data_IF_148920522421
#
_entry.id   IF_148920522421
#
_cell.length_a   1.000
_cell.length_b   1.000
_cell.length_c   1.000
_cell.angle_alpha   90.00
_cell.angle_beta   90.00
_cell.angle_gamma   90.00
#
_symmetry.space_group_name_H-M   'P 1'
#
loop_
_entity.id
_entity.type
_entity.pdbx_description
1 polymer ?
#
# COMPACT_ATOMS: atom_id res chain seq x y z
N UNK A 1 -1.64 81.61 8.32
CA UNK A 1 -1.37 80.35 8.58
C UNK A 1 -2.28 79.80 10.31
N UNK A 2 -3.08 79.35 10.14
CA UNK A 2 -4.08 79.00 11.01
C UNK A 2 -3.73 77.26 11.49
N UNK A 3 -2.98 77.36 12.55
CA UNK A 3 -2.84 75.82 13.09
C UNK A 3 -4.57 75.22 13.99
N UNK A 4 -5.18 74.59 13.34
CA UNK A 4 -6.54 74.03 13.57
C UNK A 4 -5.81 73.35 14.80
N UNK A 5 -6.63 73.55 16.62
CA UNK A 5 -6.40 73.25 17.64
C UNK A 5 -7.30 71.54 17.50
N UNK A 6 -6.65 70.75 16.82
CA UNK A 6 -7.40 69.33 16.96
C UNK A 6 -7.66 69.06 18.41
N UNK A 7 -9.27 68.74 18.51
CA UNK A 7 -9.83 68.57 19.78
C UNK A 7 -8.92 67.03 20.16
N UNK A 8 -8.93 67.01 21.46
CA UNK A 8 -8.49 65.44 22.15
C UNK A 8 -9.63 64.63 22.01
N UNK A 9 -10.68 65.04 22.13
CA UNK A 9 -11.94 64.29 22.22
C UNK A 9 -12.04 63.56 20.44
N UNK A 10 -11.56 64.43 19.34
CA UNK A 10 -11.53 64.02 18.32
C UNK A 10 -10.19 62.36 18.26
N UNK A 11 -9.44 62.85 18.68
CA UNK A 11 -8.29 62.20 18.91
C UNK A 11 -8.72 60.59 19.60
N UNK A 12 -9.26 60.72 20.59
CA UNK A 12 -9.55 59.70 21.05
C UNK A 12 -10.65 58.53 20.42
N UNK A 13 -11.75 59.25 19.79
CA UNK A 13 -12.28 58.65 18.69
C UNK A 13 -11.83 58.00 17.71
N UNK A 14 -10.80 58.41 16.93
CA UNK A 14 -10.07 57.51 15.66
C UNK A 14 -9.20 57.14 16.61
N UNK A 15 -8.24 56.79 17.78
CA UNK A 15 -7.92 55.95 18.01
C UNK A 15 -8.46 54.85 18.75
N UNK A 16 -9.89 54.90 19.14
CA UNK A 16 -10.47 53.63 19.59
C UNK A 16 -11.20 53.15 18.21
N UNK A 17 -11.15 53.62 17.15
CA UNK A 17 -11.70 53.47 15.70
C UNK A 17 -10.39 52.45 15.15
N UNK A 18 -9.04 53.08 15.27
CA UNK A 18 -8.15 52.22 14.74
C UNK A 18 -7.85 50.65 16.02
N UNK A 19 -8.38 50.86 16.78
CA UNK A 19 -8.17 50.23 17.79
C UNK A 19 -9.05 48.98 17.46
N UNK A 20 -10.14 49.60 17.34
CA UNK A 20 -11.38 48.06 17.00
C UNK A 20 -11.48 47.96 15.41
N UNK A 21 -10.66 48.04 14.79
CA UNK A 21 -10.41 48.09 13.66
C UNK A 21 -8.92 46.74 13.61
N UNK A 22 -7.96 47.24 14.60
CA UNK A 22 -6.72 46.24 14.30
C UNK A 22 -7.23 45.02 15.19
N UNK A 23 -8.41 44.90 16.55
CA UNK A 23 -8.89 43.79 16.47
C UNK A 23 -9.51 43.11 15.72
N UNK A 24 -10.29 43.60 14.83
CA UNK A 24 -11.43 42.26 13.98
C UNK A 24 -10.38 42.35 13.00
N UNK A 25 -9.25 42.68 12.34
CA UNK A 25 -8.31 42.68 11.79
C UNK A 25 -7.20 41.09 12.14
N UNK A 26 -7.09 41.48 13.31
CA UNK A 26 -6.06 40.17 14.08
C UNK A 26 -6.98 38.80 14.53
N UNK A 27 -8.66 39.12 15.03
CA UNK A 27 -9.76 37.87 14.58
C UNK A 27 -9.69 37.17 13.56
N UNK A 28 -9.51 38.18 12.23
CA UNK A 28 -9.41 37.43 11.08
C UNK A 28 -8.60 36.70 10.55
N UNK A 29 -7.23 37.31 11.05
CA UNK A 29 -5.98 36.46 10.88
C UNK A 29 -6.00 35.31 11.90
N UNK A 30 -6.04 35.26 12.04
CA UNK A 30 -6.55 34.31 13.49
C UNK A 30 -7.74 32.90 12.92
N UNK A 31 -8.52 33.29 12.48
CA UNK A 31 -9.52 32.56 11.53
C UNK A 31 -8.88 31.94 10.41
N UNK A 32 -8.16 33.09 9.46
CA UNK A 32 -7.73 32.40 8.27
C UNK A 32 -6.23 31.53 8.36
N UNK A 33 -5.89 31.41 9.62
CA UNK A 33 -4.06 30.94 10.15
C UNK A 33 -4.66 29.23 10.31
N UNK A 34 -5.86 29.41 11.50
CA UNK A 34 -6.63 28.22 11.53
C UNK A 34 -6.94 27.54 10.00
N UNK A 35 -7.37 28.24 9.08
CA UNK A 35 -8.40 27.86 8.25
C UNK A 35 -6.57 27.15 7.44
N UNK A 36 -5.42 27.50 6.90
CA UNK A 36 -4.33 27.33 6.13
C UNK A 36 -4.34 26.18 7.30
N UNK A 37 -4.04 26.00 8.24
CA UNK A 37 -3.68 24.83 9.32
C UNK A 37 -4.11 23.60 8.44
N UNK A 38 -6.12 23.55 8.48
CA UNK A 38 -6.67 22.53 8.07
C UNK A 38 -6.71 22.22 6.71
N UNK A 39 -6.19 23.14 5.79
CA UNK A 39 -6.25 22.29 4.58
C UNK A 39 -4.97 22.10 4.06
N UNK A 40 -3.90 22.74 4.93
CA UNK A 40 -2.42 21.39 4.87
C UNK A 40 -2.31 20.61 5.52
N UNK A 41 -3.03 19.84 6.68
CA UNK A 41 -3.40 18.90 6.53
C UNK A 41 -4.26 17.76 6.01
N UNK A 42 -5.11 18.64 5.24
CA UNK A 42 -5.99 18.20 4.04
C UNK A 42 -4.96 17.43 3.31
N UNK A 43 -4.41 18.12 2.86
CA UNK A 43 -3.12 18.29 1.35
C UNK A 43 -2.38 17.11 1.47
N UNK A 44 -1.39 17.10 3.12
CA UNK A 44 -0.48 16.04 3.53
C UNK A 44 -1.20 14.91 3.57
N UNK A 45 -2.67 14.80 3.93
CA UNK A 45 -3.18 13.11 3.91
C UNK A 45 -3.72 12.84 2.11
N UNK A 46 -4.41 14.10 1.27
CA UNK A 46 -4.25 13.73 0.10
C UNK A 46 -2.94 13.45 -0.89
N UNK A 47 -1.96 13.66 -0.03
CA UNK A 47 -0.37 13.43 -0.79
C UNK A 47 0.03 11.71 -0.56
N UNK A 48 -0.44 11.67 0.58
CA UNK A 48 -0.09 9.98 1.25
C UNK A 48 -0.84 9.33 0.13
N UNK A 49 -2.25 9.73 -0.13
CA UNK A 49 -3.28 9.03 -0.63
C UNK A 49 -2.63 8.63 -2.14
N UNK A 50 -2.27 9.67 -2.54
CA UNK A 50 -1.88 9.71 -3.90
C UNK A 50 -0.44 9.15 -4.31
N UNK A 51 0.22 9.10 -3.21
CA UNK A 51 1.54 8.46 -3.54
C UNK A 51 1.33 6.93 -3.55
N UNK A 52 0.46 6.71 -2.38
CA UNK A 52 0.01 5.40 -2.89
C UNK A 52 -0.70 4.54 -3.96
N UNK A 53 -1.48 5.46 -4.44
CA UNK A 53 -1.83 5.24 -5.80
C UNK A 53 -0.80 5.14 -6.94
N UNK A 54 -0.10 6.11 -6.54
CA UNK A 54 0.63 6.25 -8.27
C UNK A 54 1.74 5.15 -8.13
N UNK A 55 1.84 4.26 -6.38
CA UNK A 55 3.07 3.10 -6.19
C UNK A 55 2.05 1.93 -7.20
N UNK A 56 0.77 1.85 -6.88
CA UNK A 56 -0.10 1.04 -7.58
C UNK A 56 0.02 0.99 -9.07
N UNK A 57 -0.15 2.28 -9.44
CA UNK A 57 -0.54 2.21 -11.10
C UNK A 57 1.12 2.15 -11.78
N UNK A 58 2.17 2.52 -11.08
CA UNK A 58 3.22 2.00 -11.72
C UNK A 58 3.21 0.55 -11.60
N UNK A 59 2.96 -0.34 -10.57
CA UNK A 59 2.52 -1.76 -10.58
C UNK A 59 1.73 -2.68 -11.85
N UNK A 60 0.63 -1.85 -11.64
CA UNK A 60 -0.27 -2.28 -12.88
C UNK A 60 0.29 -2.16 -14.60
N UNK A 61 1.18 -0.66 -14.37
CA UNK A 61 1.15 -0.07 -15.98
C UNK A 61 2.46 -1.37 -16.28
N UNK A 62 3.63 -1.73 -15.14
CA UNK A 62 4.76 -2.21 -15.57
C UNK A 62 4.35 -3.77 -15.73
N UNK A 63 3.46 -4.23 -15.41
CA UNK A 63 2.55 -5.51 -15.55
C UNK A 63 2.35 -5.77 -16.73
N UNK A 64 1.32 -4.61 -17.38
CA UNK A 64 1.02 -4.31 -18.70
C UNK A 64 1.85 -4.53 -19.83
N UNK A 65 2.92 -3.91 -19.59
CA UNK A 65 3.84 -3.58 -20.25
C UNK A 65 5.35 -4.62 -20.40
N UNK A 66 4.96 -5.72 -19.44
CA UNK A 66 5.95 -6.41 -19.15
C UNK A 66 5.84 -7.57 -20.56
N UNK A 67 6.63 -7.97 -21.31
CA UNK A 67 6.28 -8.82 -22.33
C UNK A 67 6.52 -10.27 -22.22
N UNK A 68 6.44 -10.64 -20.42
CA UNK A 68 6.23 -12.09 -20.51
C UNK A 68 6.24 -13.24 -21.56
N UNK A 69 7.12 -13.59 -21.47
CA UNK A 69 6.39 -15.38 -22.17
C UNK A 69 5.60 -16.15 -21.67
N UNK A 70 4.83 -16.94 -22.33
CA UNK A 70 4.20 -17.93 -21.66
C UNK A 70 4.91 -18.62 -20.77
N UNK A 71 5.75 -19.12 -20.78
CA UNK A 71 6.77 -20.00 -19.94
C UNK A 71 6.72 -19.39 -18.78
N UNK A 72 7.23 -18.15 -18.58
CA UNK A 72 7.57 -16.89 -17.40
C UNK A 72 6.16 -17.12 -16.55
N UNK A 73 5.46 -16.39 -17.66
CA UNK A 73 3.99 -16.29 -16.98
C UNK A 73 3.34 -17.60 -16.12
N UNK A 74 3.56 -18.81 -16.78
CA UNK A 74 3.41 -20.24 -16.02
C UNK A 74 4.36 -20.20 -15.13
N UNK A 75 5.61 -20.35 -14.48
CA UNK A 75 6.48 -20.25 -13.97
C UNK A 75 6.13 -19.46 -12.66
N UNK A 76 6.15 -18.20 -13.03
CA UNK A 76 5.65 -17.50 -11.97
C UNK A 76 4.23 -17.49 -11.32
N UNK A 77 3.11 -17.55 -12.19
CA UNK A 77 1.96 -17.99 -11.59
C UNK A 77 1.97 -19.44 -10.30
N UNK A 78 2.84 -19.90 -10.79
CA UNK A 78 2.93 -21.60 -10.40
C UNK A 78 3.86 -20.97 -8.77
N UNK A 79 4.72 -20.78 -8.90
CA UNK A 79 5.15 -20.27 -7.64
C UNK A 79 4.37 -19.04 -7.03
N UNK A 80 3.76 -18.00 -7.38
CA UNK A 80 2.45 -17.26 -6.59
C UNK A 80 1.57 -18.24 -5.89
N UNK A 81 0.80 -19.09 -7.06
CA UNK A 81 -0.30 -20.19 -6.12
C UNK A 81 0.45 -20.70 -5.00
N UNK A 82 1.54 -21.34 -5.07
CA UNK A 82 1.98 -21.88 -4.11
C UNK A 82 2.52 -21.22 -2.87
N UNK A 83 2.80 -20.40 -2.71
CA UNK A 83 3.16 -19.19 -1.91
C UNK A 83 1.38 -18.64 -1.32
N UNK A 84 0.62 -17.90 -1.92
CA UNK A 84 -0.82 -17.85 -1.67
C UNK A 84 -1.05 -18.81 -0.68
N UNK A 85 -1.02 -20.68 -1.28
CA UNK A 85 -1.44 -21.58 -0.38
C UNK A 85 -0.78 -21.95 0.88
N UNK A 86 0.39 -21.72 1.04
CA UNK A 86 1.65 -21.80 2.04
C UNK A 86 0.70 -20.52 3.16
N UNK A 87 0.55 -19.65 2.97
CA UNK A 87 0.06 -18.25 3.46
C UNK A 87 -1.07 -18.44 4.27
N UNK A 88 -2.22 -18.87 3.09
CA UNK A 88 -3.39 -19.26 3.69
C UNK A 88 -3.55 -20.62 4.82
N UNK A 89 -2.58 -22.16 4.59
CA UNK A 89 -2.40 -22.78 5.01
C UNK A 89 -1.79 -22.00 6.62
N UNK A 90 -0.58 -21.28 6.31
CA UNK A 90 -0.19 -21.15 7.96
C UNK A 90 -1.39 -20.47 8.96
N UNK A 91 -2.04 -19.44 8.27
CA UNK A 91 -3.12 -19.02 9.01
C UNK A 91 -4.12 -19.38 9.56
N UNK A 92 -4.82 -20.92 8.22
CA UNK A 92 -6.01 -21.61 8.93
C UNK A 92 -5.07 -22.69 10.44
N UNK A 93 -4.11 -22.87 9.98
CA UNK A 93 -3.20 -24.23 10.91
C UNK A 93 -3.23 -23.30 12.41
N UNK A 94 -3.19 -21.83 12.60
CA UNK A 94 -3.40 -20.83 14.19
C UNK A 94 -4.56 -21.00 14.05
N UNK A 95 -5.57 -20.59 13.02
CA UNK A 95 -7.42 -20.66 13.73
C UNK A 95 -8.18 -21.48 12.84
N UNK A 96 -7.84 -22.99 13.82
CA UNK A 96 -8.31 -23.93 13.58
C UNK A 96 -10.30 -23.49 13.22
N UNK A 97 -10.60 -22.95 14.64
CA UNK A 97 -11.84 -22.51 14.51
C UNK A 97 -12.75 -21.83 13.77
N UNK A 98 -11.73 -21.28 13.03
CA UNK A 98 -12.33 -19.86 12.15
C UNK A 98 -11.99 -20.43 10.64
N UNK A 99 -11.47 -21.89 10.18
CA UNK A 99 -11.23 -22.00 9.09
C UNK A 99 -12.41 -22.26 7.88
N UNK A 100 -13.69 -22.44 8.64
CA UNK A 100 -14.81 -22.58 7.77
C UNK A 100 -15.31 -21.27 7.08
N UNK A 101 -14.55 -20.44 7.94
CA UNK A 101 -15.01 -18.41 7.52
C UNK A 101 -13.83 -17.94 6.52
N UNK A 102 -12.83 -18.50 6.85
CA UNK A 102 -11.77 -18.62 6.05
C UNK A 102 -11.18 -19.51 4.52
N UNK A 103 -11.96 -19.68 3.64
CA UNK A 103 -11.93 -20.25 2.48
C UNK A 103 -10.86 -19.97 1.92
N UNK A 104 -9.88 -18.88 1.74
CA UNK A 104 -9.09 -18.60 0.50
C UNK A 104 -8.61 -17.18 1.46
N UNK A 105 -7.09 -16.73 0.48
CA UNK A 105 -6.42 -15.67 1.08
C UNK A 105 -7.58 -14.40 1.18
N UNK A 106 -8.08 -14.31 -0.27
CA UNK A 106 -8.57 -13.40 -0.18
C UNK A 106 -9.76 -12.94 1.01
N UNK A 107 -10.50 -14.18 1.85
CA UNK A 107 -11.51 -13.96 2.41
C UNK A 107 -10.72 -13.45 4.34
N UNK A 108 -9.54 -13.92 4.40
CA UNK A 108 -8.29 -13.72 5.04
C UNK A 108 -8.23 -11.91 4.82
N UNK A 109 -7.76 -11.49 4.07
CA UNK A 109 -7.89 -10.34 3.79
C UNK A 109 -8.39 -9.05 3.54
N UNK A 110 -9.74 -9.49 3.86
CA UNK A 110 -11.19 -9.05 3.42
C UNK A 110 -11.42 -8.78 5.05
N UNK A 111 -10.99 -9.92 6.17
CA UNK A 111 -11.67 -9.56 7.87
C UNK A 111 -10.57 -9.26 8.60
N UNK A 112 -9.26 -9.43 8.01
CA UNK A 112 -8.12 -8.77 9.07
C UNK A 112 -8.03 -7.32 9.83
N UNK A 113 -8.64 -6.91 9.52
CA UNK A 113 -8.81 -5.31 10.02
C UNK A 113 -10.53 -5.72 11.02
N UNK A 114 -11.30 -6.63 10.51
CA UNK A 114 -12.48 -6.33 11.56
C UNK A 114 -12.13 -7.38 12.38
N UNK A 115 -11.61 -8.60 12.66
CA UNK A 115 -11.03 -9.70 13.42
C UNK A 115 -9.40 -9.58 13.87
N UNK A 116 -9.13 -9.04 14.95
CA UNK A 116 -7.46 -8.77 15.26
C UNK A 116 -6.91 -10.01 15.49
N UNK A 117 -7.25 -11.45 15.89
CA UNK A 117 -7.24 -12.57 15.65
C UNK A 117 -6.66 -12.94 14.06
N UNK A 118 -7.36 -12.60 13.04
CA UNK A 118 -6.78 -12.81 12.07
C UNK A 118 -5.93 -12.26 12.06
N UNK A 119 -5.61 -10.49 11.89
CA UNK A 119 -4.75 -9.70 11.77
C UNK A 119 -3.53 -10.70 11.71
N UNK A 120 -3.31 -10.77 13.25
CA UNK A 120 -2.33 -11.27 13.92
C UNK A 120 -1.52 -12.64 13.44
N UNK A 121 -2.39 -13.59 13.19
CA UNK A 121 -2.31 -14.65 12.71
C UNK A 121 -1.60 -14.65 11.08
N UNK A 122 -1.99 -13.78 10.33
CA UNK A 122 -1.93 -13.18 9.16
C UNK A 122 -0.47 -12.83 9.42
N UNK A 123 -0.65 -11.34 10.29
CA UNK A 123 1.16 -11.23 10.37
C UNK A 123 2.54 -12.08 10.79
N UNK A 124 1.87 -13.06 11.71
CA UNK A 124 2.93 -14.35 12.24
C UNK A 124 3.42 -15.14 11.13
N UNK A 125 2.12 -15.22 10.17
CA UNK A 125 2.13 -16.17 8.87
C UNK A 125 3.30 -15.56 7.75
N UNK A 126 3.84 -14.29 7.59
CA UNK A 126 3.85 -13.29 6.97
C UNK A 126 5.61 -13.49 7.46
N UNK A 127 5.53 -13.17 9.00
CA UNK A 127 7.35 -13.50 9.39
C UNK A 127 7.44 -14.89 9.20
N UNK A 128 7.16 -16.09 9.28
CA UNK A 128 7.30 -17.17 9.48
C UNK A 128 7.72 -17.46 8.09
N UNK A 129 7.38 -16.60 7.25
CA UNK A 129 7.54 -17.04 5.43
C UNK A 129 8.24 -15.81 4.82
N UNK A 130 9.06 -14.92 6.03
CA UNK A 130 9.75 -13.61 5.41
C UNK A 130 9.35 -13.06 4.30
N UNK A 131 7.73 -12.85 4.38
CA UNK A 131 7.05 -12.17 3.61
C UNK A 131 6.34 -10.90 4.36
N UNK A 132 6.37 -9.76 3.37
CA UNK A 132 5.30 -8.61 3.81
C UNK A 132 4.23 -8.56 2.92
N UNK A 133 3.26 -7.38 3.54
CA UNK A 133 2.08 -7.01 2.85
C UNK A 133 2.38 -6.96 1.47
N UNK A 134 2.69 -5.64 1.13
CA UNK A 134 3.55 -5.67 -0.24
C UNK A 134 3.93 -6.06 -1.31
N UNK A 135 4.42 -7.29 -0.70
CA UNK A 135 4.81 -8.43 -1.50
C UNK A 135 3.90 -9.33 -1.71
N UNK A 136 2.78 -10.08 -0.73
CA UNK A 136 1.46 -10.42 -1.43
C UNK A 136 0.13 -9.79 -1.85
N UNK A 137 0.65 -8.15 -2.01
CA UNK A 137 -0.21 -7.80 -2.57
C UNK A 137 0.10 -7.53 -4.57
N UNK A 138 1.53 -7.21 -3.96
CA UNK A 138 2.29 -7.48 -5.69
C UNK A 138 2.15 -8.75 -6.18
N UNK A 139 2.25 -10.36 -5.87
CA UNK A 139 1.92 -11.47 -6.08
C UNK A 139 0.04 -11.37 -6.42
N UNK A 140 -0.61 -10.82 -5.79
CA UNK A 140 -2.03 -10.92 -5.99
C UNK A 140 -2.09 -10.20 -7.32
N UNK A 141 -1.70 -9.01 -7.46
CA UNK A 141 -1.72 -8.34 -8.59
C UNK A 141 -1.23 -9.16 -9.72
N UNK A 142 -0.12 -9.58 -10.09
CA UNK A 142 0.23 -10.72 -10.92
C UNK A 142 -0.98 -11.84 -11.29
N UNK A 143 -1.03 -12.03 -9.98
CA UNK A 143 -1.88 -13.65 -10.14
C UNK A 143 -3.11 -12.73 -10.86
N UNK A 144 -4.08 -11.90 -10.64
CA UNK A 144 -5.17 -10.73 -11.05
C UNK A 144 -4.77 -10.57 -12.66
N UNK A 145 -3.89 -10.33 -12.95
CA UNK A 145 -3.23 -10.34 -14.15
C UNK A 145 -3.39 -11.35 -15.33
N UNK A 146 -2.46 -12.26 -14.99
CA UNK A 146 -2.71 -13.24 -15.74
C UNK A 146 -3.25 -14.66 -15.44
N UNK A 147 -3.97 -14.76 -14.35
CA UNK A 147 -4.80 -16.17 -13.97
C UNK A 147 -5.77 -16.24 -14.93
N UNK A 148 -6.26 -15.79 -16.15
CA UNK A 148 -6.65 -16.16 -17.10
C UNK A 148 -5.94 -16.88 -18.46
N UNK A 149 -4.92 -16.67 -18.43
CA UNK A 149 -3.62 -17.43 -19.69
C UNK A 149 -2.93 -18.28 -19.08
N UNK A 150 -2.55 -17.69 -17.45
CA UNK A 150 -1.67 -18.87 -17.45
C UNK A 150 -1.77 -20.27 -16.50
N UNK A 151 -0.89 -21.61 -17.17
CA UNK A 151 -1.05 -22.49 -16.73
C UNK A 151 -0.31 -23.02 -15.45
N UNK A 152 -1.07 -23.47 -14.44
CA UNK A 152 -0.26 -24.29 -13.13
C UNK A 152 0.72 -25.49 -13.41
N UNK A 153 2.02 -24.81 -13.39
CA UNK A 153 3.14 -26.21 -13.60
C UNK A 153 3.28 -27.01 -11.85
N UNK A 154 2.96 -27.90 -12.08
CA UNK A 154 3.23 -28.72 -10.26
C UNK A 154 4.85 -28.55 -10.49
N UNK A 155 5.16 -28.95 -8.99
CA UNK A 155 6.55 -29.21 -8.81
C UNK A 155 7.82 -29.70 -10.08
N UNK A 156 7.01 -31.09 -9.95
CA UNK A 156 7.54 -31.82 -11.22
C UNK A 156 8.41 -31.28 -12.74
N UNK A 157 7.33 -30.29 -13.21
CA UNK A 157 7.48 -29.66 -14.14
C UNK A 157 8.32 -28.65 -13.88
N UNK A 158 8.44 -28.20 -12.77
CA UNK A 158 9.68 -26.57 -12.23
C UNK A 158 10.91 -27.14 -12.08
N UNK A 159 10.87 -28.42 -11.99
CA UNK A 159 12.56 -28.62 -11.23
C UNK A 159 13.29 -28.30 -12.40
N UNK A 160 13.32 -28.62 -13.59
CA UNK A 160 13.80 -28.24 -14.83
C UNK A 160 14.26 -26.84 -15.54
N UNK A 161 13.63 -26.05 -14.69
CA UNK A 161 13.79 -24.68 -14.10
C UNK A 161 14.26 -23.94 -12.64
N UNK A 162 14.24 -24.67 -12.42
CA UNK A 162 14.17 -24.41 -10.23
C UNK A 162 16.12 -23.51 -10.09
N UNK A 163 16.62 -24.12 -11.35
CA UNK A 163 18.34 -23.59 -10.82
C UNK A 163 18.44 -22.04 -11.68
N UNK A 164 17.39 -21.76 -12.45
CA UNK A 164 17.56 -20.70 -13.39
C UNK A 164 16.55 -19.32 -13.55
N UNK A 165 15.31 -19.94 -12.13
CA UNK A 165 14.29 -19.09 -11.63
C UNK A 165 14.48 -17.88 -11.52
N UNK A 166 15.67 -17.86 -10.63
CA UNK A 166 16.16 -16.29 -9.83
C UNK A 166 16.71 -15.38 -11.20
N UNK A 167 17.82 -15.93 -11.89
CA UNK A 167 18.06 -15.71 -12.77
C UNK A 167 17.36 -14.57 -14.08
N UNK A 168 16.30 -15.56 -13.99
CA UNK A 168 15.09 -15.44 -14.81
C UNK A 168 14.43 -14.07 -14.69
N UNK A 169 14.00 -14.18 -13.06
CA UNK A 169 13.13 -13.29 -12.47
C UNK A 169 14.15 -12.30 -12.81
N UNK A 170 15.73 -11.80 -12.31
CA UNK A 170 16.39 -10.55 -12.07
C UNK A 170 16.67 -10.00 -13.79
N UNK A 171 16.39 -11.01 -14.54
CA UNK A 171 16.42 -10.60 -16.36
C UNK A 171 15.23 -9.93 -16.91
N UNK A 172 13.79 -10.38 -16.41
CA UNK A 172 12.86 -10.27 -17.16
C UNK A 172 11.81 -9.61 -16.46
N UNK A 173 12.05 -9.52 -15.09
CA UNK A 173 10.94 -8.43 -13.99
C UNK A 173 11.60 -7.05 -14.44
N UNK A 174 11.37 -6.08 -14.95
CA UNK A 174 11.42 -4.75 -14.10
C UNK A 174 11.25 -4.13 -13.16
N UNK A 175 10.02 -4.14 -12.74
CA UNK A 175 9.20 -3.59 -11.29
C UNK A 175 10.09 -4.52 -10.29
N UNK A 176 10.75 -3.52 -9.80
CA UNK A 176 11.40 -3.69 -8.44
C UNK A 176 10.39 -4.55 -7.35
N UNK A 177 9.64 -4.28 -6.86
CA UNK A 177 8.74 -4.80 -6.38
C UNK A 177 7.87 -6.18 -6.60
N UNK A 178 7.97 -6.09 -7.78
CA UNK A 178 7.37 -7.66 -8.25
C UNK A 178 8.74 -8.59 -8.24
N UNK A 179 9.85 -8.17 -8.65
CA UNK A 179 10.91 -8.87 -8.51
C UNK A 179 11.09 -9.19 -7.48
N UNK A 180 11.11 -8.72 -6.40
CA UNK A 180 11.46 -8.86 -5.31
C UNK A 180 10.47 -9.78 -4.41
N UNK A 181 9.29 -9.86 -4.77
CA UNK A 181 8.03 -10.64 -4.32
C UNK A 181 8.12 -12.00 -5.03
N UNK A 182 8.57 -12.02 -6.08
CA UNK A 182 8.66 -13.22 -6.96
C UNK A 182 9.69 -14.06 -6.60
N UNK A 183 10.71 -13.49 -6.36
CA UNK A 183 12.20 -13.94 -5.22
C UNK A 183 11.48 -14.72 -3.85
N UNK A 184 11.16 -13.51 -3.27
CA UNK A 184 10.29 -14.47 -1.82
C UNK A 184 9.58 -15.33 -2.27
N UNK A 185 8.69 -15.66 -3.33
CA UNK A 185 7.83 -16.83 -3.53
C UNK A 185 8.63 -18.33 -3.60
N UNK A 186 9.71 -17.97 -4.50
CA UNK A 186 10.36 -18.54 -5.14
C UNK A 186 11.27 -19.20 -3.85
N UNK A 187 12.06 -18.63 -2.69
CA UNK A 187 12.62 -18.72 -1.45
C UNK A 187 11.47 -19.38 -0.62
N UNK A 188 10.31 -19.00 -0.58
CA UNK A 188 9.08 -19.77 0.14
C UNK A 188 8.59 -21.04 -0.33
N UNK A 189 8.14 -21.20 -1.70
CA UNK A 189 8.02 -22.77 -1.89
C UNK A 189 9.12 -23.77 -1.67
N UNK A 190 10.52 -22.95 -2.15
CA UNK A 190 11.75 -24.44 -2.25
C UNK A 190 11.91 -24.36 -1.12
N UNK A 191 11.97 -23.28 -0.07
CA UNK A 191 12.38 -23.93 1.53
C UNK A 191 11.04 -24.17 2.47
N UNK A 192 9.93 -24.39 1.67
CA UNK A 192 8.50 -25.35 2.53
C UNK A 192 8.83 -26.63 2.01
N UNK A 193 9.35 -27.28 1.07
CA UNK A 193 9.92 -28.20 0.42
C UNK A 193 10.56 -29.32 1.89
N UNK A 194 9.75 -29.96 2.73
CA UNK A 194 9.92 -30.86 3.56
C UNK A 194 8.71 -31.70 4.07
#
# INVERSE_FOLDING_TARGET
MTKEAISLCALNKTLNRVESTLQTIEARFIVLDSSIQKLSEKFGLWSTDLEHQIDQDEMWTSLLEDRFTSVEVNLFYSYICETIHCLHSHVVKRLPDLARGLPTLSSILRRKAKNPRIGLALETALEKLGLHEGEVKALCVFFITHNHDACYYPARQREGYTKDICSMINSVVKNQLLQRSLLCAVQVVENSKV
#
